data_IF_000654732722
#
_entry.id   IF_000654732722
#
_cell.length_a   1.000
_cell.length_b   1.000
_cell.length_c   1.000
_cell.angle_alpha   90.00
_cell.angle_beta   90.00
_cell.angle_gamma   90.00
#
_symmetry.space_group_name_H-M   'P 1'
#
loop_
_entity.id
_entity.type
_entity.pdbx_description
1 polymer ?
#
# COMPACT_ATOMS: atom_id res chain seq x y z
N UNK A 1 15.36 -20.87 -24.63
CA UNK A 1 15.86 -19.57 -23.52
C UNK A 1 14.94 -19.85 -22.16
N UNK A 2 15.09 -20.89 -21.22
CA UNK A 2 14.91 -20.97 -19.82
C UNK A 2 15.63 -20.23 -18.94
N UNK A 3 15.17 -19.03 -18.81
CA UNK A 3 16.32 -18.69 -17.48
C UNK A 3 15.83 -19.78 -16.19
N UNK A 4 16.65 -20.29 -15.60
CA UNK A 4 17.00 -21.18 -13.91
C UNK A 4 16.52 -19.90 -13.52
N UNK A 5 15.18 -19.71 -12.93
CA UNK A 5 14.84 -19.09 -11.20
C UNK A 5 15.37 -20.27 -10.25
N UNK A 6 16.47 -20.11 -9.69
CA UNK A 6 16.30 -20.61 -8.42
C UNK A 6 15.70 -19.47 -7.51
N UNK A 7 14.98 -20.07 -6.78
CA UNK A 7 13.96 -18.98 -6.02
C UNK A 7 14.83 -19.50 -4.86
N UNK A 8 15.76 -18.80 -3.97
CA UNK A 8 16.45 -18.79 -2.84
C UNK A 8 15.81 -18.58 -2.25
N UNK A 9 15.44 -19.12 -0.68
CA UNK A 9 14.70 -18.50 0.50
C UNK A 9 14.19 -17.33 0.51
N UNK A 10 12.72 -17.10 0.35
CA UNK A 10 11.73 -15.83 0.25
C UNK A 10 11.70 -15.09 1.45
N UNK A 11 12.99 -14.40 1.75
CA UNK A 11 13.03 -13.27 2.69
C UNK A 11 12.09 -11.78 2.36
N UNK A 12 10.90 -12.14 2.68
CA UNK A 12 9.87 -11.02 2.64
C UNK A 12 9.91 -10.76 4.06
N UNK A 13 11.11 -9.48 3.61
CA UNK A 13 11.41 -8.15 4.70
C UNK A 13 9.87 -8.01 5.12
N UNK A 14 10.03 -7.03 6.58
CA UNK A 14 8.40 -6.78 7.16
C UNK A 14 7.81 -5.79 6.32
N UNK A 15 7.78 -5.40 4.39
CA UNK A 15 6.70 -4.87 3.63
C UNK A 15 5.87 -4.65 3.63
N UNK A 16 4.42 -5.24 4.81
CA UNK A 16 3.55 -5.19 4.33
C UNK A 16 3.04 -3.92 3.98
N UNK A 17 2.83 -3.57 3.00
CA UNK A 17 2.33 -2.14 2.01
C UNK A 17 0.97 -1.39 2.81
N UNK A 18 1.09 -1.66 4.43
CA UNK A 18 0.29 -1.05 5.71
C UNK A 18 0.43 0.61 5.48
N UNK A 19 -0.50 1.24 5.59
CA UNK A 19 -0.43 2.88 5.82
C UNK A 19 -1.04 2.83 6.70
N UNK A 20 -0.56 3.36 8.24
CA UNK A 20 -0.98 3.48 9.51
C UNK A 20 -0.82 4.84 10.00
N UNK A 21 -2.16 6.02 10.00
CA UNK A 21 -2.50 6.86 9.86
C UNK A 21 -3.01 6.71 11.55
N UNK A 22 -1.52 7.82 12.50
CA UNK A 22 -2.43 8.51 13.90
C UNK A 22 -2.76 9.63 13.94
N UNK A 23 -3.83 9.45 14.95
CA UNK A 23 -4.70 11.06 15.34
C UNK A 23 -5.21 11.45 14.03
N UNK A 24 -5.77 11.15 13.25
CA UNK A 24 -7.08 11.43 12.01
C UNK A 24 -7.82 12.30 12.15
N UNK A 25 -7.85 13.73 11.43
CA UNK A 25 -9.02 14.61 11.35
C UNK A 25 -9.10 14.30 9.79
N UNK A 26 -10.67 15.05 10.06
CA UNK A 26 -11.31 15.47 8.81
C UNK A 26 -10.04 15.89 7.55
N UNK A 27 -9.09 16.64 7.41
CA UNK A 27 -8.31 16.75 6.35
C UNK A 27 -7.63 15.32 5.61
N UNK A 28 -7.78 14.35 6.28
CA UNK A 28 -7.57 12.76 6.03
C UNK A 28 -8.44 12.42 4.99
N UNK A 29 -9.45 13.09 5.02
CA UNK A 29 -10.72 12.38 4.27
C UNK A 29 -9.96 12.46 2.48
N UNK A 30 -10.20 11.26 2.01
CA UNK A 30 -9.59 11.21 0.46
C UNK A 30 -9.37 10.15 -0.09
N UNK A 31 -9.19 9.65 -0.90
CA UNK A 31 -8.61 8.47 -1.89
C UNK A 31 -6.99 8.00 -1.74
N UNK A 32 -6.74 6.72 -0.88
CA UNK A 32 -5.92 5.68 -0.67
C UNK A 32 -5.34 4.76 -1.57
N UNK A 33 -4.14 5.18 -2.49
CA UNK A 33 -3.85 4.64 -3.54
C UNK A 33 -2.09 3.55 -2.97
N UNK A 34 -2.39 2.03 -3.29
CA UNK A 34 -1.02 1.49 -2.77
C UNK A 34 -0.84 1.29 -4.30
N UNK A 35 0.85 1.64 -4.41
CA UNK A 35 1.55 1.13 -5.45
C UNK A 35 2.53 0.28 -5.70
N UNK A 36 2.56 -0.82 -6.03
CA UNK A 36 3.57 -1.87 -6.11
C UNK A 36 3.72 -1.78 -7.36
N UNK A 37 5.80 -1.32 -7.51
CA UNK A 37 6.46 -1.05 -8.77
C UNK A 37 7.77 -2.38 -8.66
N UNK A 38 8.12 -2.58 -9.68
CA UNK A 38 8.91 -3.24 -10.32
C UNK A 38 9.73 -3.06 -11.62
N UNK A 39 10.55 -3.11 -12.09
CA UNK A 39 11.25 -2.77 -13.37
C UNK A 39 10.20 -3.21 -15.32
N UNK A 40 9.63 -3.98 -14.70
CA UNK A 40 8.66 -4.46 -15.69
C UNK A 40 7.32 -3.36 -15.80
N UNK A 41 6.93 -3.25 -14.51
CA UNK A 41 5.84 -1.77 -14.41
C UNK A 41 5.20 -1.54 -12.83
N UNK A 42 3.81 -1.23 -12.65
CA UNK A 42 3.20 -0.88 -11.71
C UNK A 42 2.23 -1.80 -11.42
N UNK A 43 1.48 -1.99 -10.58
CA UNK A 43 0.21 -2.27 -9.92
C UNK A 43 -0.07 -1.49 -9.10
N UNK A 44 -1.72 -1.67 -9.10
CA UNK A 44 -2.38 -0.06 -7.77
C UNK A 44 -3.80 -0.83 -7.24
N UNK A 45 -3.61 -0.70 -6.43
CA UNK A 45 -4.94 -0.71 -5.13
C UNK A 45 -5.69 0.66 -4.92
N UNK A 46 -6.92 0.70 -4.36
CA UNK A 46 -7.79 2.32 -4.09
C UNK A 46 -8.42 1.88 -3.20
N UNK A 47 -8.48 2.45 -2.27
CA UNK A 47 -9.53 2.61 -1.37
C UNK A 47 -9.96 3.83 -1.25
N UNK A 48 -10.93 4.32 -1.01
CA UNK A 48 -11.72 5.71 -0.62
C UNK A 48 -11.99 5.02 1.11
N UNK A 49 -11.21 6.72 2.16
CA UNK A 49 -11.46 6.69 3.76
C UNK A 49 -12.59 8.05 3.64
N UNK A 50 -13.53 7.89 3.99
CA UNK A 50 -14.51 8.83 4.69
C UNK A 50 -14.49 8.98 6.14
N UNK A 51 -13.24 10.18 6.30
CA UNK A 51 -13.78 10.91 7.79
C UNK A 51 -14.78 11.71 8.52
N UNK A 52 -15.56 11.38 9.25
CA UNK A 52 -16.77 12.59 10.21
C UNK A 52 -15.99 12.79 11.51
N UNK A 53 -15.77 13.75 11.38
CA UNK A 53 -15.47 14.57 12.60
C UNK A 53 -16.44 15.17 13.62
N UNK A 54 -16.71 14.68 14.79
CA UNK A 54 -18.43 15.07 15.32
C UNK A 54 -17.81 16.94 15.84
N UNK A 55 -19.34 17.21 15.36
CA UNK A 55 -19.37 18.87 16.30
C UNK A 55 -19.53 19.08 17.79
N UNK A 56 -18.97 18.86 18.46
CA UNK A 56 -19.25 19.22 19.74
C UNK A 56 -19.33 21.15 19.97
#
# INVERSE_FOLDING_TARGET
>A
FLLNYSVEEQYYGPFSGSLSLRSVDSSDDGDYVCVASNVIGRSFSSIRSLIVTGKN
#
